data_IF_274456065637
#
_entry.id   IF_274456065637
#
_cell.length_a   1.000
_cell.length_b   1.000
_cell.length_c   1.000
_cell.angle_alpha   90.00
_cell.angle_beta   90.00
_cell.angle_gamma   90.00
#
_symmetry.space_group_name_H-M   'P 1'
#
loop_
_entity.id
_entity.type
_entity.pdbx_description
1 polymer ?
#
# COMPACT_ATOMS: atom_id res chain seq x y z
N UNK A 1 -8.99 10.16 34.28
CA UNK A 1 -8.22 8.61 34.05
C UNK A 1 -9.36 7.93 33.57
N UNK A 2 -10.41 7.62 32.65
CA UNK A 2 -10.74 6.71 31.76
C UNK A 2 -10.40 5.27 32.36
N UNK A 3 -11.45 4.69 32.71
CA UNK A 3 -11.40 2.65 32.08
C UNK A 3 -12.21 2.76 30.92
N UNK A 4 -11.51 2.24 30.25
CA UNK A 4 -12.06 1.95 29.09
C UNK A 4 -11.57 0.26 28.50
N UNK A 5 -12.90 -0.11 28.24
CA UNK A 5 -12.83 -1.38 28.28
C UNK A 5 -13.14 -2.03 26.93
N UNK A 6 -12.93 -3.36 26.74
CA UNK A 6 -12.74 -4.33 25.63
C UNK A 6 -13.15 -5.11 25.84
N UNK A 7 -14.29 -5.90 25.27
CA UNK A 7 -14.74 -6.91 25.24
C UNK A 7 -15.07 -7.62 24.31
N UNK A 8 -14.79 -8.98 23.93
CA UNK A 8 -15.14 -9.74 22.64
C UNK A 8 -15.91 -10.98 23.16
N UNK A 9 -17.46 -11.00 22.17
CA UNK A 9 -18.11 -11.38 22.63
C UNK A 9 -18.67 -12.31 21.41
N UNK A 10 -19.05 -13.77 21.93
CA UNK A 10 -19.29 -15.01 20.83
C UNK A 10 -20.76 -14.92 20.61
N UNK A 11 -21.19 -15.37 19.61
CA UNK A 11 -22.51 -16.13 19.46
C UNK A 11 -22.99 -16.80 20.84
N UNK A 12 -22.33 -17.40 21.48
CA UNK A 12 -22.94 -17.68 22.79
C UNK A 12 -23.01 -17.27 23.75
N UNK A 13 -24.37 -16.31 24.36
CA UNK A 13 -25.15 -15.99 24.89
C UNK A 13 -24.63 -15.70 26.16
N UNK A 14 -24.54 -16.91 26.91
CA UNK A 14 -24.06 -17.24 28.07
C UNK A 14 -22.41 -16.41 28.42
N UNK A 15 -21.58 -16.54 27.65
CA UNK A 15 -20.35 -16.64 28.35
C UNK A 15 -20.18 -14.70 27.98
N UNK A 16 -21.27 -14.13 27.13
CA UNK A 16 -21.20 -12.70 26.85
C UNK A 16 -21.15 -11.99 27.86
N UNK A 17 -22.68 -12.02 28.55
CA UNK A 17 -23.48 -11.19 29.93
C UNK A 17 -22.12 -11.14 30.95
N UNK A 18 -21.83 -12.31 31.26
CA UNK A 18 -20.68 -12.31 32.37
C UNK A 18 -19.61 -11.50 32.16
N UNK A 19 -18.80 -11.66 30.60
CA UNK A 19 -17.77 -10.50 30.47
C UNK A 19 -17.96 -8.92 30.94
N UNK A 20 -19.62 -8.94 30.37
CA UNK A 20 -19.81 -7.22 30.34
C UNK A 20 -20.02 -7.17 31.76
N UNK A 21 -20.95 -7.96 32.57
CA UNK A 21 -21.25 -7.48 34.11
C UNK A 21 -19.90 -7.11 34.47
N UNK A 22 -18.56 -8.25 34.45
CA UNK A 22 -17.16 -8.13 35.13
C UNK A 22 -16.64 -6.79 35.10
N UNK A 23 -16.70 -6.48 33.57
CA UNK A 23 -16.26 -4.94 33.24
C UNK A 23 -16.77 -4.01 33.65
N UNK A 24 -18.27 -3.82 34.14
CA UNK A 24 -19.46 -2.64 34.51
C UNK A 24 -18.95 -2.75 35.91
N UNK A 25 -18.98 -3.78 36.85
CA UNK A 25 -18.58 -3.87 38.02
C UNK A 25 -16.97 -3.47 38.40
N UNK A 26 -16.32 -3.31 37.91
CA UNK A 26 -14.78 -2.79 37.59
C UNK A 26 -14.90 -1.44 37.09
N UNK A 27 -15.62 -0.61 36.95
CA UNK A 27 -15.95 1.00 36.76
C UNK A 27 -15.95 0.90 35.17
N UNK A 28 -15.60 0.15 34.44
CA UNK A 28 -15.70 0.52 32.64
C UNK A 28 -16.72 1.85 32.49
N UNK A 29 -16.91 2.61 31.71
CA UNK A 29 -18.02 3.87 31.32
C UNK A 29 -17.83 3.29 30.48
N UNK A 30 -16.96 3.09 29.27
CA UNK A 30 -16.77 2.84 28.24
C UNK A 30 -16.29 1.67 27.42
N UNK A 31 -17.20 0.45 26.95
CA UNK A 31 -17.09 -0.55 26.74
C UNK A 31 -17.02 -1.07 25.40
N UNK A 32 -15.90 -1.13 24.77
CA UNK A 32 -15.80 -1.63 23.17
C UNK A 32 -15.98 -3.04 22.85
N UNK A 33 -17.44 -3.11 22.37
CA UNK A 33 -17.60 -4.48 21.92
C UNK A 33 -17.29 -5.46 20.61
N UNK A 34 -16.30 -6.22 20.46
CA UNK A 34 -16.31 -6.71 19.19
C UNK A 34 -16.92 -8.11 19.25
N UNK A 35 -17.64 -8.25 17.91
CA UNK A 35 -19.00 -9.67 17.66
C UNK A 35 -18.10 -10.13 17.17
N UNK A 36 -17.30 -10.91 16.85
CA UNK A 36 -16.28 -11.74 15.60
C UNK A 36 -15.64 -13.41 16.92
N UNK A 37 -15.92 -14.01 15.47
CA UNK A 37 -15.78 -15.55 15.91
C UNK A 37 -14.57 -15.62 15.81
N UNK A 38 -13.80 -16.86 15.84
CA UNK A 38 -12.09 -16.61 16.66
C UNK A 38 -11.09 -16.79 15.51
N UNK A 39 -11.77 -16.82 14.19
CA UNK A 39 -11.02 -16.76 13.21
C UNK A 39 -10.58 -15.21 12.36
N UNK A 40 -11.95 -14.80 12.77
CA UNK A 40 -11.62 -13.05 11.60
C UNK A 40 -10.33 -12.25 11.99
N UNK A 41 -9.44 -12.23 10.90
CA UNK A 41 -8.44 -11.33 11.02
C UNK A 41 -8.57 -9.90 11.15
N UNK A 42 -9.43 -9.54 10.68
CA UNK A 42 -10.15 -7.88 11.28
C UNK A 42 -10.33 -7.91 12.80
N UNK A 43 -10.06 -6.58 13.22
CA UNK A 43 -10.83 -6.56 14.24
C UNK A 43 -10.61 -4.82 14.90
N UNK A 44 -11.84 -4.40 13.98
CA UNK A 44 -12.33 -3.22 13.57
C UNK A 44 -12.73 -2.47 14.83
N UNK A 45 -12.89 -3.14 15.60
CA UNK A 45 -13.59 -2.68 17.09
C UNK A 45 -12.46 -2.45 17.98
N UNK A 46 -11.46 -3.20 18.22
CA UNK A 46 -10.51 -3.37 18.85
C UNK A 46 -9.38 -2.43 18.33
N UNK A 47 -9.28 -1.51 16.98
CA UNK A 47 -8.61 -0.87 16.59
C UNK A 47 -9.03 0.72 17.02
N UNK A 48 -10.27 0.38 16.84
CA UNK A 48 -11.09 1.85 17.41
C UNK A 48 -10.45 1.86 19.12
N UNK A 49 -10.79 0.93 19.74
CA UNK A 49 -10.73 1.39 20.93
C UNK A 49 -9.84 1.72 21.58
N UNK A 50 -8.24 0.93 20.84
CA UNK A 50 -6.90 1.80 20.54
C UNK A 50 -6.84 3.17 20.04
N UNK A 51 -7.28 3.27 19.14
CA UNK A 51 -7.55 4.85 18.80
C UNK A 51 -8.01 5.74 19.55
N UNK A 52 -8.94 5.43 20.29
CA UNK A 52 -9.77 6.07 21.55
C UNK A 52 -9.18 6.64 22.47
N UNK A 53 -8.18 5.65 23.32
CA UNK A 53 -7.57 5.74 24.38
C UNK A 53 -5.91 6.80 24.35
N UNK A 54 -6.37 7.36 25.74
CA UNK A 54 -5.49 8.92 25.94
C UNK A 54 -4.71 8.54 26.98
N UNK A 55 -3.12 9.24 27.06
CA UNK A 55 -2.29 9.17 28.16
C UNK A 55 -2.86 9.39 29.36
N UNK A 56 -2.73 8.33 30.19
CA UNK A 56 -3.50 8.45 31.69
C UNK A 56 -4.77 7.66 32.23
N UNK A 57 -5.07 7.20 30.59
CA UNK A 57 -6.24 6.17 31.19
C UNK A 57 -5.99 4.69 30.98
N UNK A 58 -6.40 3.80 31.40
CA UNK A 58 -6.06 2.41 31.45
C UNK A 58 -7.38 1.26 30.69
N UNK A 59 -6.27 0.66 29.54
CA UNK A 59 -7.31 -0.26 28.81
C UNK A 59 -7.28 -1.35 29.91
N UNK A 60 -9.33 -1.85 29.85
CA UNK A 60 -9.36 -3.08 30.61
C UNK A 60 -9.89 -3.92 30.06
N UNK A 61 -9.49 -5.00 30.09
CA UNK A 61 -9.96 -6.46 29.35
C UNK A 61 -10.52 -7.82 30.40
N UNK A 62 -11.77 -8.56 30.19
CA UNK A 62 -11.78 -9.61 31.37
C UNK A 62 -10.79 -10.59 31.56
N UNK A 63 -10.34 -10.90 30.44
CA UNK A 63 -8.88 -11.75 30.34
C UNK A 63 -8.52 -11.60 29.06
N UNK A 64 -7.26 -12.06 29.03
CA UNK A 64 -6.10 -12.01 27.95
C UNK A 64 -6.23 -12.74 26.39
N UNK A 65 -6.70 -13.36 26.92
CA UNK A 65 -7.06 -14.62 25.67
C UNK A 65 -8.41 -13.81 24.77
N UNK A 66 -9.49 -12.70 25.23
CA UNK A 66 -10.43 -11.88 24.65
C UNK A 66 -9.71 -10.92 23.79
N UNK A 67 -8.05 -10.29 24.11
CA UNK A 67 -7.37 -9.41 23.61
C UNK A 67 -6.42 -10.12 22.84
N UNK A 68 -5.99 -10.80 23.08
CA UNK A 68 -4.44 -11.24 22.22
C UNK A 68 -4.80 -12.94 21.69
N UNK A 69 -4.41 -13.09 20.45
CA UNK A 69 -4.66 -14.56 19.93
C UNK A 69 -2.98 -15.32 20.11
N UNK A 70 -1.47 -14.37 20.66
CA UNK A 70 -0.49 -15.25 21.08
C UNK A 70 0.05 -14.14 21.93
N UNK A 71 1.16 -14.65 22.85
CA UNK A 71 1.47 -13.75 24.26
C UNK A 71 2.18 -12.80 23.14
N UNK A 72 2.94 -12.87 21.79
CA UNK A 72 3.89 -11.65 21.25
C UNK A 72 2.47 -10.55 21.11
N UNK A 73 1.42 -10.90 20.85
CA UNK A 73 0.77 -10.08 20.25
C UNK A 73 -0.05 -9.47 21.33
N UNK A 74 -0.19 -10.09 22.56
CA UNK A 74 -0.18 -9.27 24.12
C UNK A 74 0.88 -8.37 24.13
N UNK A 75 2.33 -8.38 24.53
CA UNK A 75 3.21 -7.86 24.75
C UNK A 75 3.31 -6.83 23.89
N UNK A 76 3.23 -7.06 22.23
CA UNK A 76 3.09 -5.93 21.25
C UNK A 76 2.18 -4.49 22.16
N UNK A 77 0.66 -5.45 22.33
CA UNK A 77 -0.41 -4.31 22.63
C UNK A 77 0.09 -3.48 24.04
N UNK A 78 0.77 -4.07 24.50
CA UNK A 78 1.01 -3.72 26.31
C UNK A 78 2.31 -2.58 26.18
N UNK A 79 2.92 -2.93 24.94
CA UNK A 79 4.61 -1.93 25.15
C UNK A 79 3.67 -0.67 24.12
N UNK A 80 3.22 -1.05 23.25
CA UNK A 80 2.64 0.68 22.55
C UNK A 80 1.68 1.26 23.09
N UNK A 81 0.58 0.40 23.83
CA UNK A 81 -0.02 1.42 24.95
C UNK A 81 0.92 2.01 26.55
N UNK A 82 1.95 1.76 26.49
CA UNK A 82 3.31 2.27 27.77
C UNK A 82 3.58 3.19 26.80
N UNK A 83 4.34 3.20 25.75
CA UNK A 83 4.70 4.26 25.40
C UNK A 83 3.76 5.18 24.89
N UNK A 84 2.53 5.24 24.45
CA UNK A 84 1.69 6.42 24.81
C UNK A 84 1.00 6.98 26.30
N UNK A 85 2.33 6.38 27.45
CA UNK A 85 0.93 6.49 29.21
C UNK A 85 -0.13 5.87 29.12
N UNK A 86 -0.67 4.75 28.83
CA UNK A 86 -1.39 4.62 28.39
C UNK A 86 -1.13 2.85 29.08
N UNK A 87 -2.41 2.52 30.73
CA UNK A 87 -1.87 1.44 31.49
C UNK A 87 -2.54 0.33 31.06
N UNK A 88 -2.61 -0.60 31.45
CA UNK A 88 -3.46 -2.23 30.95
C UNK A 88 -3.70 -2.95 32.40
N UNK A 89 -5.18 -3.39 32.23
CA UNK A 89 -5.57 -4.26 33.19
C UNK A 89 -6.23 -5.60 32.53
N UNK A 90 -6.04 -7.07 32.91
CA UNK A 90 -7.08 -7.72 32.56
C UNK A 90 -7.17 -8.50 34.42
N UNK A 91 -8.82 -8.62 34.38
CA UNK A 91 -9.76 -8.73 35.55
C UNK A 91 -9.49 -10.09 36.08
N UNK A 92 -9.12 -10.96 35.12
CA UNK A 92 -9.72 -12.64 35.54
C UNK A 92 -7.89 -12.82 35.24
N UNK A 93 -6.84 -12.22 35.14
CA UNK A 93 -5.21 -12.67 35.05
C UNK A 93 -4.61 -11.64 35.71
N UNK A 94 -3.24 -12.31 36.52
CA UNK A 94 -2.63 -11.28 37.16
C UNK A 94 -1.19 -10.16 36.61
N UNK A 95 -2.10 -9.54 35.52
CA UNK A 95 -1.39 -8.58 34.86
C UNK A 95 -2.34 -7.41 34.95
N UNK A 96 -1.64 -6.17 35.40
CA UNK A 96 -1.80 -5.19 35.95
C UNK A 96 -1.00 -4.24 35.71
N UNK A 97 -0.70 -3.49 34.53
CA UNK A 97 0.59 -2.48 34.63
C UNK A 97 0.70 -1.31 35.41
N UNK A 98 -0.30 -0.88 36.12
CA UNK A 98 -0.44 -0.01 36.99
C UNK A 98 0.30 -0.19 38.46
N UNK A 99 0.07 -2.12 38.67
CA UNK A 99 0.91 -2.19 39.96
C UNK A 99 2.03 -3.17 39.53
N UNK A 100 3.04 -2.96 40.68
CA UNK A 100 4.69 -3.43 40.99
C UNK A 100 4.28 -5.41 40.23
N UNK A 101 3.68 -5.47 40.89
CA UNK A 101 2.97 -6.81 41.25
C UNK A 101 2.89 -6.99 39.42
N UNK A 102 2.02 -6.63 39.12
CA UNK A 102 1.62 -6.83 37.42
C UNK A 102 2.48 -6.63 36.37
N UNK A 103 3.15 -5.67 36.84
CA UNK A 103 4.71 -4.96 36.04
C UNK A 103 5.64 -6.44 35.99
N UNK A 104 5.88 -6.93 36.99
CA UNK A 104 6.56 -8.06 37.19
C UNK A 104 6.66 -9.13 36.30
N UNK A 105 4.83 -9.66 36.75
CA UNK A 105 4.55 -10.87 36.32
C UNK A 105 4.21 -10.87 34.55
N UNK A 106 4.00 -9.93 33.99
CA UNK A 106 4.07 -9.13 32.52
C UNK A 106 5.88 -9.09 32.06
N UNK A 107 7.02 -9.15 32.75
CA UNK A 107 8.21 -9.03 32.63
C UNK A 107 8.76 -10.77 32.63
N UNK A 108 8.17 -11.46 33.42
CA UNK A 108 8.29 -12.69 33.68
C UNK A 108 7.56 -13.55 32.11
N UNK A 109 6.15 -13.06 31.80
CA UNK A 109 5.72 -13.69 30.89
C UNK A 109 6.52 -13.61 29.54
N UNK A 110 7.01 -12.37 29.47
CA UNK A 110 7.71 -11.30 28.26
C UNK A 110 9.33 -12.40 28.01
N UNK A 111 9.89 -12.98 29.34
CA UNK A 111 11.05 -13.35 29.16
C UNK A 111 10.90 -15.13 28.84
N UNK A 112 9.70 -15.15 29.35
CA UNK A 112 9.10 -17.12 29.25
C UNK A 112 8.99 -17.44 27.54
N UNK A 113 8.17 -15.98 26.98
CA UNK A 113 8.13 -15.76 25.23
C UNK A 113 9.28 -15.77 24.64
N UNK A 114 10.07 -15.48 25.15
CA UNK A 114 11.52 -15.02 24.33
C UNK A 114 12.55 -16.47 24.40
N UNK A 115 12.54 -16.93 25.49
CA UNK A 115 12.98 -18.45 25.86
C UNK A 115 11.90 -18.88 24.73
N UNK A 116 10.67 -19.42 24.71
CA UNK A 116 9.88 -20.46 23.61
C UNK A 116 10.40 -20.12 22.62
N UNK A 117 9.87 -18.85 22.06
CA UNK A 117 10.88 -18.69 20.85
C UNK A 117 12.54 -18.76 20.39
N UNK A 118 13.38 -18.66 21.32
CA UNK A 118 14.96 -18.93 21.13
C UNK A 118 14.63 -20.58 20.85
N UNK A 119 13.68 -22.01 21.92
CA UNK A 119 14.12 -23.15 21.78
C UNK A 119 13.35 -23.14 20.67
N UNK A 120 12.16 -22.68 19.65
CA UNK A 120 11.42 -23.26 18.44
C UNK A 120 12.68 -23.23 17.35
N UNK A 121 13.41 -22.18 17.81
CA UNK A 121 14.50 -21.65 16.84
C UNK A 121 15.50 -22.89 16.94
N UNK A 122 16.24 -22.71 17.82
CA UNK A 122 17.39 -24.03 18.13
C UNK A 122 16.71 -25.33 17.54
N UNK A 123 15.58 -25.67 17.69
CA UNK A 123 15.16 -27.11 17.47
C UNK A 123 14.86 -27.16 15.78
N UNK A 124 14.74 -26.11 15.04
CA UNK A 124 13.99 -25.98 13.71
C UNK A 124 15.62 -26.31 13.16
N UNK A 125 16.52 -25.21 14.01
CA UNK A 125 17.45 -25.49 13.22
C UNK A 125 18.49 -26.73 13.30
N UNK A 126 18.75 -27.44 14.47
CA UNK A 126 18.85 -28.61 14.53
C UNK A 126 17.97 -29.48 13.59
N UNK A 127 16.87 -29.45 13.53
CA UNK A 127 16.36 -30.59 12.52
C UNK A 127 17.12 -30.31 11.00
N UNK A 128 16.82 -29.19 10.72
CA UNK A 128 17.52 -28.87 9.95
C UNK A 128 18.34 -29.14 9.69
N UNK A 129 19.37 -29.19 10.26
CA UNK A 129 20.79 -29.49 9.97
C UNK A 129 21.14 -31.12 10.12
N UNK A 130 20.30 -31.75 10.49
CA UNK A 130 19.89 -33.12 10.72
C UNK A 130 19.66 -33.79 9.63
N UNK A 131 18.53 -32.79 8.71
CA UNK A 131 17.69 -33.21 7.54
C UNK A 131 19.08 -33.06 6.49
N UNK A 132 19.49 -31.90 6.85
CA UNK A 132 20.66 -31.72 5.43
C UNK A 132 21.91 -32.97 5.85
N UNK A 133 22.00 -33.52 7.28
CA UNK A 133 22.86 -34.35 7.42
C UNK A 133 22.65 -35.86 6.36
N UNK A 134 21.39 -36.20 6.76
CA UNK A 134 21.01 -37.11 6.07
C UNK A 134 20.53 -36.79 4.11
N UNK A 135 20.98 -35.98 3.70
CA UNK A 135 21.26 -35.76 2.38
C UNK A 135 19.84 -35.10 1.73
N UNK A 136 19.04 -34.77 2.51
CA UNK A 136 17.60 -33.59 2.41
C UNK A 136 18.48 -31.79 1.93
N UNK A 137 18.02 -31.90 0.83
CA UNK A 137 18.29 -29.90 0.17
C UNK A 137 17.06 -29.37 1.03
N UNK A 138 17.80 -28.41 1.24
CA UNK A 138 16.71 -27.36 1.99
C UNK A 138 15.78 -26.45 1.16
N UNK A 139 14.53 -26.07 0.86
CA UNK A 139 13.74 -25.40 -0.04
C UNK A 139 13.18 -26.02 -1.60
N UNK A 140 12.86 -25.73 -1.98
CA UNK A 140 11.94 -26.61 -2.81
C UNK A 140 12.89 -26.91 -4.60
N UNK A 141 13.15 -28.12 -4.35
CA UNK A 141 13.88 -29.07 -5.08
C UNK A 141 13.80 -28.35 -6.45
N UNK A 142 12.33 -28.33 -7.37
CA UNK A 142 12.08 -27.93 -8.59
C UNK A 142 12.33 -26.40 -8.83
N UNK A 143 12.66 -25.76 -8.02
CA UNK A 143 12.55 -24.75 -8.46
C UNK A 143 14.28 -24.29 -8.24
N UNK A 144 15.24 -25.14 -7.77
CA UNK A 144 16.70 -25.00 -7.74
C UNK A 144 16.81 -26.04 -8.74
N UNK A 145 16.62 -27.22 -9.08
CA UNK A 145 16.27 -27.53 -10.70
C UNK A 145 16.17 -26.83 -11.83
N UNK A 146 15.53 -25.12 -11.41
CA UNK A 146 14.94 -24.41 -12.49
C UNK A 146 13.65 -25.53 -13.43
N UNK A 147 13.00 -26.39 -12.96
CA UNK A 147 12.05 -27.31 -13.28
C UNK A 147 10.96 -26.34 -13.96
N UNK A 148 10.34 -26.05 -15.14
CA UNK A 148 9.47 -25.14 -15.35
C UNK A 148 8.67 -25.51 -15.01
N UNK A 149 7.95 -26.48 -14.10
CA UNK A 149 6.18 -26.56 -13.71
C UNK A 149 6.34 -25.85 -12.17
N UNK A 150 7.76 -26.13 -11.74
CA UNK A 150 7.90 -25.29 -10.31
C UNK A 150 8.11 -24.17 -10.43
N UNK A 151 8.71 -23.36 -11.67
CA UNK A 151 9.00 -21.81 -11.95
C UNK A 151 7.37 -21.48 -12.16
N UNK A 152 6.85 -22.32 -13.08
CA UNK A 152 5.85 -21.64 -13.76
C UNK A 152 4.63 -21.39 -12.24
N UNK A 153 4.50 -22.14 -11.12
CA UNK A 153 3.65 -22.89 -10.24
C UNK A 153 4.29 -20.90 -9.13
N UNK A 154 5.83 -20.97 -9.10
CA UNK A 154 5.85 -20.07 -8.05
C UNK A 154 5.64 -18.86 -8.59
N UNK A 155 5.41 -18.77 -10.06
CA UNK A 155 4.96 -16.99 -10.80
C UNK A 155 3.82 -16.88 -10.52
N UNK A 156 2.77 -18.08 -10.70
CA UNK A 156 1.72 -17.98 -10.34
C UNK A 156 0.94 -17.91 -8.77
N UNK A 157 2.09 -18.26 -8.13
CA UNK A 157 1.99 -17.86 -6.48
C UNK A 157 2.34 -16.52 -6.64
N UNK A 158 2.99 -15.53 -6.82
CA UNK A 158 3.87 -14.28 -6.58
C UNK A 158 2.50 -13.40 -7.38
N UNK A 159 1.93 -13.81 -8.76
CA UNK A 159 0.92 -13.40 -8.90
C UNK A 159 -0.71 -13.16 -8.51
N UNK A 160 -0.87 -14.32 -7.78
CA UNK A 160 -1.73 -14.05 -7.05
C UNK A 160 -1.79 -12.90 -5.67
N UNK A 161 -0.86 -13.47 -4.92
CA UNK A 161 0.34 -12.65 -3.77
C UNK A 161 -0.24 -11.04 -4.46
N UNK A 162 0.10 -10.61 -4.93
CA UNK A 162 0.26 -9.40 -6.19
C UNK A 162 -1.24 -9.34 -6.17
N UNK A 163 -1.88 -9.93 -7.02
CA UNK A 163 -3.42 -9.76 -6.79
C UNK A 163 -4.50 -9.32 -5.83
N UNK A 164 -3.77 -10.23 -4.68
CA UNK A 164 -5.08 -9.75 -3.86
C UNK A 164 -4.50 -8.54 -2.85
N UNK A 165 -2.91 -8.70 -2.85
CA UNK A 165 -2.73 -7.17 -2.30
C UNK A 165 -3.15 -5.85 -3.07
N UNK A 166 -3.36 -5.62 -4.52
CA UNK A 166 -3.95 -4.90 -5.77
C UNK A 166 -5.65 -4.60 -5.11
N UNK A 167 -6.08 -5.74 -4.84
CA UNK A 167 -7.67 -5.49 -4.51
C UNK A 167 -7.80 -5.22 -3.37
N UNK A 168 -7.05 -5.49 -2.08
CA UNK A 168 -7.17 -5.24 -0.76
C UNK A 168 -6.77 -3.53 -0.80
N UNK A 169 -5.51 -2.92 -1.49
CA UNK A 169 -5.51 -1.58 -1.79
C UNK A 169 -6.01 -0.70 -2.76
N UNK A 170 -7.02 -1.47 -3.39
CA UNK A 170 -7.88 -0.52 -4.39
C UNK A 170 -8.23 0.87 -4.37
N UNK A 171 -8.91 1.07 -2.92
CA UNK A 171 -9.37 2.53 -2.39
C UNK A 171 -7.93 3.38 -2.37
N UNK A 172 -7.01 3.26 -2.40
CA UNK A 172 -5.63 3.91 -2.29
C UNK A 172 -5.20 4.83 -3.35
N UNK A 173 -5.87 3.97 -4.95
CA UNK A 173 -5.51 4.38 -5.89
C UNK A 173 -6.61 5.26 -6.86
N UNK A 174 -7.26 3.79 -6.93
CA UNK A 174 -8.54 3.46 -7.59
C UNK A 174 -9.28 4.67 -7.83
N UNK A 175 -10.00 6.04 -7.04
CA UNK A 175 -10.31 6.88 -7.14
C UNK A 175 -9.90 7.98 -7.96
N UNK A 176 -8.34 8.02 -8.12
CA UNK A 176 -7.55 8.98 -8.27
C UNK A 176 -7.41 8.51 -10.42
N UNK A 177 -7.49 7.40 -10.41
CA UNK A 177 -7.59 6.51 -11.75
C UNK A 177 -8.87 6.59 -12.47
N UNK A 178 -10.16 6.30 -11.61
CA UNK A 178 -11.65 6.38 -12.34
C UNK A 178 -11.70 8.11 -12.70
N UNK A 179 -11.35 9.13 -11.39
CA UNK A 179 -11.31 10.30 -11.80
C UNK A 179 -10.51 11.14 -13.13
N UNK A 180 -9.61 10.59 -13.33
CA UNK A 180 -8.81 10.56 -14.79
C UNK A 180 -8.86 9.93 -15.73
N UNK A 181 -8.72 8.95 -15.73
CA UNK A 181 -9.68 8.06 -16.85
C UNK A 181 -11.03 8.02 -17.87
N UNK A 182 -10.78 8.03 -18.64
CA UNK A 182 -10.34 7.63 -19.90
C UNK A 182 -9.95 8.82 -20.51
N UNK A 183 -10.05 9.95 -20.27
CA UNK A 183 -9.94 11.25 -20.88
C UNK A 183 -8.20 12.02 -20.47
N UNK A 184 -7.35 11.20 -19.50
CA UNK A 184 -6.11 11.51 -19.55
C UNK A 184 -5.33 10.36 -19.69
N UNK A 185 -4.09 9.97 -20.69
CA UNK A 185 -2.78 9.02 -20.16
C UNK A 185 -2.36 8.75 -19.39
N UNK A 186 -2.11 7.52 -19.60
CA UNK A 186 -1.35 6.68 -18.17
C UNK A 186 -0.35 7.95 -17.29
N UNK A 187 0.61 8.32 -18.04
CA UNK A 187 2.01 8.81 -17.44
C UNK A 187 1.20 10.06 -16.76
N UNK A 188 0.70 10.36 -16.89
CA UNK A 188 0.10 12.18 -15.73
C UNK A 188 -1.18 11.28 -14.91
N UNK A 189 -1.56 9.91 -15.11
CA UNK A 189 -2.10 9.47 -13.91
C UNK A 189 -0.96 8.97 -12.85
N UNK A 190 -0.30 8.11 -13.06
CA UNK A 190 0.99 8.02 -12.52
C UNK A 190 1.23 9.34 -11.96
N UNK A 191 1.87 10.08 -12.17
CA UNK A 191 2.62 11.40 -11.95
C UNK A 191 1.22 12.25 -10.72
N UNK A 192 -0.19 11.89 -11.15
CA UNK A 192 -0.91 12.48 -10.25
C UNK A 192 -0.90 11.32 -8.82
N UNK A 193 -1.01 10.23 -9.06
CA UNK A 193 -0.87 9.45 -8.26
C UNK A 193 0.51 9.18 -7.12
N UNK A 194 1.78 9.54 -7.84
CA UNK A 194 3.19 10.33 -7.24
C UNK A 194 2.91 11.04 -6.76
N UNK A 195 2.33 11.89 -6.89
CA UNK A 195 2.12 14.35 -6.44
C UNK A 195 1.13 13.32 -5.09
N UNK A 196 0.19 12.53 -4.96
CA UNK A 196 -0.14 12.02 -4.00
C UNK A 196 0.91 11.20 -2.81
N UNK A 197 1.58 11.04 -3.26
CA UNK A 197 2.42 9.90 -2.30
C UNK A 197 2.33 8.20 -2.65
N UNK A 198 1.22 7.96 -3.23
CA UNK A 198 0.54 6.53 -3.95
C UNK A 198 1.80 6.17 -4.05
N UNK A 199 2.21 4.83 -3.58
CA UNK A 199 3.14 3.40 -4.19
C UNK A 199 2.03 2.07 -4.71
N UNK A 200 3.30 1.34 -5.30
CA UNK A 200 2.82 -0.07 -5.36
C UNK A 200 1.89 -0.74 -4.38
N UNK A 201 1.05 -1.28 -3.50
CA UNK A 201 0.98 -2.51 -2.62
C UNK A 201 1.91 -3.71 -2.34
N UNK A 202 2.88 -4.15 -3.41
CA UNK A 202 3.70 -5.15 -3.15
C UNK A 202 5.05 -5.12 -2.82
N UNK A 203 5.44 -3.81 -3.20
CA UNK A 203 6.68 -3.51 -2.99
C UNK A 203 7.23 -1.78 -3.22
N UNK A 204 5.88 -1.39 -2.46
CA UNK A 204 5.86 0.34 -2.32
C UNK A 204 6.92 1.33 -3.19
N UNK A 205 7.25 0.64 -4.26
CA UNK A 205 7.89 1.24 -5.32
C UNK A 205 7.31 2.50 -6.26
N UNK A 206 7.45 3.53 -6.68
CA UNK A 206 6.81 4.30 -7.60
C UNK A 206 5.72 3.70 -8.66
N UNK A 207 4.19 3.88 -8.93
CA UNK A 207 3.90 3.45 -10.10
C UNK A 207 4.32 3.56 -11.55
N UNK A 208 4.36 2.70 -12.41
CA UNK A 208 4.67 3.11 -13.81
C UNK A 208 3.45 2.54 -14.93
N UNK A 209 2.89 3.15 -15.88
CA UNK A 209 1.91 3.30 -16.35
C UNK A 209 1.67 1.88 -16.64
N UNK A 210 2.97 0.72 -17.11
CA UNK A 210 2.61 -0.18 -17.11
C UNK A 210 2.38 -1.23 -16.15
N UNK A 211 2.21 -0.93 -14.49
CA UNK A 211 2.01 -1.66 -13.74
C UNK A 211 0.78 -1.13 -13.31
N UNK A 212 0.30 -0.16 -13.30
CA UNK A 212 -0.85 0.41 -12.86
C UNK A 212 -2.08 -0.05 -13.92
N UNK A 213 -1.66 -0.05 -15.35
CA UNK A 213 -2.71 -0.86 -16.16
C UNK A 213 -3.02 -1.83 -16.50
N UNK A 214 -1.92 -2.61 -15.85
CA UNK A 214 -2.07 -4.50 -15.48
C UNK A 214 -3.10 -4.35 -13.67
N UNK A 215 -2.78 -3.55 -13.02
CA UNK A 215 -3.89 -3.49 -11.89
C UNK A 215 -5.26 -3.48 -11.79
N UNK A 216 -5.31 -2.38 -12.95
CA UNK A 216 -7.15 -1.62 -12.92
C UNK A 216 -6.91 -2.71 -14.48
N UNK A 217 -6.53 -3.87 -15.03
CA UNK A 217 -7.12 -4.79 -15.65
C UNK A 217 -7.22 -5.88 -14.90
N UNK A 218 -6.99 -6.24 -13.72
CA UNK A 218 -7.23 -6.89 -12.83
C UNK A 218 -8.10 -7.08 -11.99
N UNK A 219 -8.41 -5.66 -11.76
CA UNK A 219 -9.74 -4.82 -11.00
C UNK A 219 -10.82 -4.98 -11.91
N UNK A 220 -10.94 -4.82 -13.09
CA UNK A 220 -11.75 -4.58 -14.18
C UNK A 220 -12.49 -5.84 -14.31
N UNK A 221 -11.60 -6.64 -13.79
CA UNK A 221 -11.65 -8.41 -14.24
C UNK A 221 -12.26 -8.86 -13.53
N UNK A 222 -12.49 -8.64 -12.10
CA UNK A 222 -13.23 -9.00 -10.93
C UNK A 222 -14.45 -8.28 -10.42
N UNK A 223 -14.59 -7.28 -11.47
CA UNK A 223 -15.49 -5.88 -11.37
C UNK A 223 -15.24 -4.78 -10.57
N UNK A 224 -14.26 -4.38 -10.31
CA UNK A 224 -14.00 -3.34 -9.40
C UNK A 224 -13.61 -2.57 -9.96
N UNK A 225 -14.11 -2.30 -11.40
CA UNK A 225 -13.47 -1.02 -12.02
C UNK A 225 -14.34 -1.25 -13.30
N UNK A 226 -14.84 -0.05 -13.98
CA UNK A 226 -15.32 0.05 -14.94
C UNK A 226 -14.22 -0.02 -15.96
N UNK A 227 -14.83 -0.85 -17.44
CA UNK A 227 -13.48 -1.25 -18.07
C UNK A 227 -13.32 -0.20 -19.14
N UNK A 228 -14.29 0.68 -19.14
CA UNK A 228 -13.83 1.81 -20.25
C UNK A 228 -12.59 2.64 -19.66
N UNK A 229 -12.38 2.61 -18.23
CA UNK A 229 -11.14 3.30 -17.35
C UNK A 229 -10.17 2.92 -18.76
N UNK A 230 -9.66 1.65 -18.91
CA UNK A 230 -8.90 1.02 -19.75
C UNK A 230 -9.03 2.02 -21.59
N UNK A 231 -9.50 2.44 -21.80
CA UNK A 231 -9.99 2.86 -23.01
C UNK A 231 -8.66 3.71 -23.44
N UNK A 232 -8.05 3.89 -24.63
CA UNK A 232 -6.93 4.47 -25.15
C UNK A 232 -7.53 6.47 -24.88
N UNK A 233 -6.62 6.52 -24.26
CA UNK A 233 -6.92 8.24 -23.83
C UNK A 233 -6.63 9.13 -25.63
N UNK A 234 -7.45 10.11 -25.62
CA UNK A 234 -7.40 11.16 -26.94
C UNK A 234 -6.38 11.63 -27.03
N UNK A 235 -5.63 11.53 -28.54
CA UNK A 235 -4.16 12.31 -28.33
C UNK A 235 -4.76 13.42 -28.04
N UNK A 236 -3.54 13.81 -27.54
CA UNK A 236 -3.46 15.52 -26.90
C UNK A 236 -3.03 16.44 -27.81
N UNK A 237 -3.80 17.64 -27.55
CA UNK A 237 -4.43 18.65 -28.71
C UNK A 237 -2.91 19.76 -29.06
N UNK A 238 -2.20 19.24 -27.57
CA UNK A 238 -0.99 20.36 -27.57
C UNK A 238 0.44 20.07 -28.66
N UNK A 239 -0.35 19.10 -28.90
CA UNK A 239 0.64 18.59 -30.64
C UNK A 239 0.26 20.05 -31.30
N UNK A 240 -0.52 20.04 -32.01
CA UNK A 240 -1.50 21.15 -32.63
C UNK A 240 -1.16 22.52 -32.22
N UNK A 241 -1.13 23.02 -31.50
CA UNK A 241 -1.20 24.17 -30.46
C UNK A 241 0.88 24.12 -30.80
N UNK A 242 1.68 23.16 -30.32
CA UNK A 242 2.94 23.24 -30.47
C UNK A 242 3.35 23.37 -32.42
N UNK A 243 2.66 23.02 -32.87
CA UNK A 243 2.73 23.04 -34.77
C UNK A 243 2.25 24.35 -35.02
N UNK A 244 1.60 25.25 -34.36
CA UNK A 244 1.29 26.17 -35.04
C UNK A 244 1.98 27.26 -33.79
N UNK A 245 2.52 27.35 -33.11
CA UNK A 245 3.51 27.86 -32.31
C UNK A 245 5.15 27.83 -33.98
N UNK A 246 5.20 26.95 -33.71
CA UNK A 246 6.86 26.18 -34.83
C UNK A 246 6.39 26.99 -36.08
N UNK A 247 5.18 26.61 -36.50
CA UNK A 247 5.21 27.83 -37.89
C UNK A 247 4.58 29.11 -37.67
N UNK A 248 4.96 29.75 -36.44
CA UNK A 248 4.34 31.42 -36.44
C UNK A 248 6.08 31.61 -36.24
N UNK A 249 6.62 30.96 -35.05
CA UNK A 249 8.06 31.45 -35.43
C UNK A 249 9.04 30.95 -36.80
N UNK A 250 8.78 30.26 -37.59
CA UNK A 250 9.39 30.00 -39.10
C UNK A 250 8.90 31.06 -40.29
N UNK A 251 7.32 31.54 -39.84
CA UNK A 251 7.40 32.56 -40.79
C UNK A 251 7.70 33.85 -40.10
N UNK A 252 7.81 34.13 -38.76
CA UNK A 252 8.28 35.61 -38.32
C UNK A 252 9.69 35.78 -38.98
N UNK A 253 10.62 34.50 -38.99
CA UNK A 253 11.89 34.95 -39.37
C UNK A 253 12.47 33.87 -40.37
N UNK A 254 11.92 34.22 -41.70
CA UNK A 254 12.77 33.30 -42.66
C UNK A 254 14.16 33.00 -42.91
N UNK A 255 14.05 31.94 -42.57
CA UNK A 255 15.61 31.09 -42.35
C UNK A 255 16.06 31.03 -40.92
N UNK A 256 15.35 30.79 -40.33
CA UNK A 256 15.39 30.14 -38.52
C UNK A 256 15.96 28.50 -38.64
N UNK A 257 16.91 28.31 -38.31
CA UNK A 257 17.65 26.97 -38.06
C UNK A 257 16.85 26.43 -37.25
N UNK A 258 16.62 24.94 -37.36
CA UNK A 258 15.78 24.21 -35.91
C UNK A 258 16.35 24.64 -35.02
N UNK A 259 17.57 24.28 -34.61
CA UNK A 259 18.28 24.93 -33.17
C UNK A 259 17.85 26.04 -33.21
N UNK A 260 17.76 27.41 -33.31
CA UNK A 260 16.73 28.43 -33.58
C UNK A 260 15.41 28.28 -33.31
N UNK A 261 15.06 27.73 -33.45
CA UNK A 261 13.14 27.66 -33.18
C UNK A 261 13.42 26.75 -32.11
N UNK A 262 14.32 25.46 -31.43
CA UNK A 262 14.61 24.96 -30.41
C UNK A 262 14.55 25.59 -29.10
N UNK A 263 15.72 26.52 -29.22
CA UNK A 263 16.17 27.66 -28.22
C UNK A 263 14.63 28.75 -27.95
N UNK A 264 14.11 28.85 -28.88
CA UNK A 264 12.95 29.89 -28.52
C UNK A 264 11.78 29.61 -28.02
N UNK A 265 11.71 28.16 -28.30
CA UNK A 265 10.68 27.10 -27.81
C UNK A 265 11.27 27.03 -26.05
N UNK A 266 12.11 26.29 -26.15
CA UNK A 266 12.60 26.93 -24.84
C UNK A 266 12.65 27.59 -23.84
N UNK A 267 12.73 29.16 -24.73
CA UNK A 267 13.13 30.36 -24.37
C UNK A 267 11.65 31.08 -23.93
N UNK A 268 10.44 30.16 -24.03
CA UNK A 268 9.10 30.70 -23.96
C UNK A 268 8.63 29.59 -22.90
N UNK A 269 9.56 28.89 -22.26
CA UNK A 269 9.47 27.99 -21.11
C UNK A 269 8.10 26.46 -21.96
N UNK A 270 8.39 26.81 -23.49
CA UNK A 270 7.48 25.28 -23.84
C UNK A 270 8.34 24.11 -23.61
N UNK A 271 7.56 23.03 -23.72
CA UNK A 271 7.44 21.71 -23.43
C UNK A 271 7.63 21.27 -24.39
N UNK A 272 8.44 19.89 -24.58
CA UNK A 272 8.07 19.18 -25.81
C UNK A 272 6.97 18.27 -25.99
N UNK A 273 6.50 17.81 -27.79
CA UNK A 273 5.31 17.60 -27.25
C UNK A 273 5.55 15.90 -26.21
N UNK A 274 6.18 15.49 -25.94
CA UNK A 274 6.63 14.46 -24.92
C UNK A 274 6.93 14.75 -23.48
N UNK A 275 6.55 16.44 -23.46
CA UNK A 275 6.63 16.71 -21.72
C UNK A 275 8.13 16.93 -21.30
N UNK A 276 9.27 16.92 -22.50
CA UNK A 276 10.40 17.43 -21.72
C UNK A 276 10.91 18.71 -21.53
N UNK A 277 11.62 19.25 -21.06
CA UNK A 277 12.37 20.84 -21.09
C UNK A 277 13.14 20.94 -22.43
N UNK A 278 14.02 19.75 -23.04
CA UNK A 278 14.86 20.30 -23.62
C UNK A 278 14.50 19.58 -25.09
N UNK A 279 14.59 20.79 -25.90
CA UNK A 279 13.76 20.61 -27.31
C UNK A 279 15.32 19.99 -28.34
N UNK A 280 14.82 18.76 -29.45
CA UNK A 280 16.08 18.13 -29.99
C UNK A 280 15.26 18.61 -31.45
N UNK A 281 16.71 18.72 -32.26
CA UNK A 281 16.47 19.16 -33.42
C UNK A 281 15.30 18.20 -34.37
N UNK A 282 15.65 16.52 -34.08
CA UNK A 282 14.07 16.02 -34.87
C UNK A 282 12.99 16.30 -34.37
N UNK A 283 13.17 16.76 -32.86
CA UNK A 283 11.49 16.73 -31.86
C UNK A 283 11.05 18.70 -33.53
N UNK A 284 11.63 19.17 -32.97
CA UNK A 284 11.70 20.53 -33.92
C UNK A 284 11.23 20.20 -35.28
N UNK A 285 11.54 19.70 -36.34
CA UNK A 285 11.69 19.39 -37.86
C UNK A 285 10.66 18.36 -37.71
N UNK A 286 10.28 17.18 -37.14
CA UNK A 286 9.19 16.53 -36.82
C UNK A 286 7.23 17.54 -36.67
N UNK A 287 7.78 18.94 -35.87
CA UNK A 287 6.80 19.70 -35.78
C UNK A 287 6.35 20.69 -37.35
N UNK A 288 7.95 21.14 -37.98
CA UNK A 288 7.73 21.80 -39.25
C UNK A 288 7.13 20.64 -39.93
N UNK A 289 7.51 19.78 -40.33
CA UNK A 289 7.48 18.65 -41.36
C UNK A 289 5.82 19.09 -41.04
N UNK A 290 4.88 18.53 -40.43
CA UNK A 290 3.80 18.35 -39.84
C UNK A 290 3.00 19.69 -40.28
N UNK A 291 3.40 20.81 -40.01
CA UNK A 291 3.01 22.53 -40.33
C UNK A 291 3.05 22.77 -41.62
N UNK A 292 4.16 22.09 -42.21
CA UNK A 292 4.35 22.34 -44.09
C UNK A 292 2.93 21.00 -44.87
N UNK A 293 2.31 20.32 -44.31
CA UNK A 293 1.86 19.35 -44.48
C UNK A 293 0.13 19.63 -44.14
N UNK A 294 0.05 20.40 -43.05
CA UNK A 294 -0.75 21.28 -42.75
C UNK A 294 -1.04 22.53 -43.74
N UNK A 295 -0.36 23.39 -44.53
CA UNK A 295 -0.10 24.16 -45.79
C UNK A 295 -0.01 25.54 -44.66
N UNK A 296 0.71 25.39 -43.23
CA UNK A 296 0.75 26.73 -41.98
C UNK A 296 2.06 27.32 -42.57
N UNK A 297 3.13 26.59 -43.63
CA UNK A 297 4.21 27.24 -43.71
C UNK A 297 5.00 27.10 -45.42
N UNK A 298 5.66 28.22 -45.98
CA UNK A 298 6.18 27.80 -47.12
C UNK A 298 7.30 27.43 -47.28
N UNK A 299 7.25 26.48 -48.74
CA UNK A 299 8.53 25.96 -48.56
C UNK A 299 10.21 26.61 -48.78
N UNK A 300 10.14 28.06 -49.29
CA UNK A 300 10.96 28.63 -49.33
C UNK A 300 10.80 29.69 -48.03
N UNK A 301 10.88 29.17 -47.02
CA UNK A 301 11.10 29.99 -45.51
C UNK A 301 11.81 29.19 -44.64
N UNK A 302 12.78 28.36 -45.49
CA UNK A 302 13.18 27.84 -44.45
C UNK A 302 15.11 27.21 -45.06
N UNK A 303 15.66 27.96 -44.94
CA UNK A 303 17.27 27.68 -44.94
C UNK A 303 17.73 27.58 -43.63
#
# INVERSE_FOLDING_TARGET
>A
MALVAYARVSTEEQSTDSQLLALKQAGCSVIFEEHASGGDRDRPVLAKALASLKRGDTLVVARIDRLARSLFHLLEVIDGLGQRGIAFKSLGDPIDTTSPQGRFALQVLGAAAELERALIRERSIAGLRAAVAKGKEPGNPGLRRRDPAALEKARQGRETARDELVVAHAQEFLPTVEALRPTTPWDQVVRALKGQGRTRPWDRKPWTPNSLIRAVRRLAAVGLVRQDVLDPAPKRVDSDDLVLMVAGLARAEPGITLDGIARRLQGMGQRTPRGGLRWSRSSVKNLLDRAKEQGLVREAESA
#
